data_IF_300721956730
#
_entry.id   IF_300721956730
#
_cell.length_a   1.000
_cell.length_b   1.000
_cell.length_c   1.000
_cell.angle_alpha   90.00
_cell.angle_beta   90.00
_cell.angle_gamma   90.00
#
_symmetry.space_group_name_H-M   'P 1'
#
loop_
_entity.id
_entity.type
_entity.pdbx_description
1 polymer ?
#
# COMPACT_ATOMS: atom_id res chain seq x y z
N UNK A 1 -31.98 7.55 -23.01
CA UNK A 1 -32.56 6.80 -21.07
C UNK A 1 -31.17 5.80 -21.17
N UNK A 2 -30.26 5.90 -21.30
CA UNK A 2 -29.00 4.60 -20.84
C UNK A 2 -28.39 5.27 -20.12
N UNK A 3 -27.68 6.61 -19.37
CA UNK A 3 -26.97 7.10 -18.47
C UNK A 3 -27.04 7.27 -16.97
N UNK A 4 -28.45 7.10 -16.64
CA UNK A 4 -28.75 7.04 -15.32
C UNK A 4 -28.43 6.01 -14.61
N UNK A 5 -27.97 4.48 -15.21
CA UNK A 5 -27.49 3.44 -14.11
C UNK A 5 -26.18 3.81 -13.98
N UNK A 6 -25.05 4.32 -15.08
CA UNK A 6 -23.95 4.29 -15.30
C UNK A 6 -23.84 5.66 -14.25
N UNK A 7 -24.13 6.64 -13.71
CA UNK A 7 -23.97 7.58 -13.19
C UNK A 7 -24.23 7.06 -11.74
N UNK A 8 -25.20 6.83 -11.14
CA UNK A 8 -25.86 6.20 -10.14
C UNK A 8 -24.27 5.12 -9.69
N UNK A 9 -24.20 3.98 -10.53
CA UNK A 9 -22.76 3.18 -10.32
C UNK A 9 -21.94 4.11 -9.98
N UNK A 10 -21.57 4.69 -10.80
CA UNK A 10 -20.10 6.02 -10.61
C UNK A 10 -20.19 6.60 -9.62
N UNK A 11 -21.50 7.69 -8.95
CA UNK A 11 -21.70 8.07 -7.63
C UNK A 11 -21.49 7.22 -6.74
N UNK A 12 -22.11 5.98 -6.91
CA UNK A 12 -21.94 4.52 -5.70
C UNK A 12 -20.55 4.47 -5.24
N UNK A 13 -19.64 4.20 -6.70
CA UNK A 13 -17.77 4.10 -6.36
C UNK A 13 -17.52 5.24 -6.00
N UNK A 14 -17.84 6.49 -6.33
CA UNK A 14 -17.26 7.61 -5.80
C UNK A 14 -17.51 7.69 -4.18
N UNK A 15 -18.66 7.49 -3.60
CA UNK A 15 -18.72 7.54 -2.24
C UNK A 15 -18.40 6.31 -1.36
N UNK A 16 -17.97 4.76 -2.25
CA UNK A 16 -17.22 3.99 -1.11
C UNK A 16 -16.48 3.79 -1.77
N UNK A 17 -15.34 4.51 -2.13
CA UNK A 17 -13.85 4.99 -2.41
C UNK A 17 -13.84 6.33 -1.40
N UNK A 18 -14.90 7.44 -1.37
CA UNK A 18 -14.74 8.55 -0.33
C UNK A 18 -14.93 8.68 1.02
N UNK A 19 -15.59 7.06 1.37
CA UNK A 19 -15.94 6.39 2.91
C UNK A 19 -14.49 5.40 2.79
N UNK A 20 -14.22 4.96 2.15
CA UNK A 20 -12.64 4.27 2.33
C UNK A 20 -11.44 5.22 2.87
N UNK A 21 -11.27 5.76 1.89
CA UNK A 21 -10.41 7.19 1.94
C UNK A 21 -10.55 8.25 3.02
N UNK A 22 -11.85 8.10 3.97
CA UNK A 22 -12.01 9.28 4.51
C UNK A 22 -10.95 9.22 5.89
N UNK A 23 -10.50 10.00 6.12
CA UNK A 23 -9.42 10.35 7.66
C UNK A 23 -9.53 9.43 8.38
N UNK A 24 -10.70 9.34 9.42
CA UNK A 24 -10.90 8.33 10.44
C UNK A 24 -10.87 6.68 9.65
N UNK A 25 -11.40 6.23 8.96
CA UNK A 25 -10.56 5.31 8.32
C UNK A 25 -9.41 5.03 8.16
N UNK A 26 -8.68 5.98 7.40
CA UNK A 26 -7.46 6.04 7.45
C UNK A 26 -6.55 5.45 8.05
N UNK A 27 -6.83 6.24 9.26
CA UNK A 27 -6.56 6.65 10.44
C UNK A 27 -6.24 5.30 11.40
N UNK A 28 -7.73 4.81 11.51
CA UNK A 28 -8.21 3.55 11.86
C UNK A 28 -7.03 2.24 11.67
N UNK A 29 -7.36 2.14 10.34
CA UNK A 29 -6.61 0.97 9.27
C UNK A 29 -5.13 1.19 8.49
N UNK A 30 -4.74 2.44 8.68
CA UNK A 30 -3.16 2.41 8.17
C UNK A 30 -2.69 4.06 9.14
N UNK A 31 -3.20 4.16 10.43
CA UNK A 31 -2.40 5.47 10.82
C UNK A 31 -1.52 4.52 11.83
N UNK A 32 -1.06 5.56 12.74
CA UNK A 32 -0.07 4.78 13.91
C UNK A 32 -0.41 3.51 15.09
N UNK A 33 -1.85 3.27 14.92
CA UNK A 33 -2.54 2.66 15.49
C UNK A 33 -2.71 1.20 15.15
N UNK A 34 -2.94 1.28 13.78
CA UNK A 34 -3.03 0.13 12.84
C UNK A 34 -2.35 -1.16 12.93
N UNK A 35 -1.11 -1.18 13.95
CA UNK A 35 -0.26 -2.87 13.81
C UNK A 35 -0.26 -3.06 12.90
N UNK A 36 -0.59 -4.83 12.89
CA UNK A 36 -0.12 -5.44 11.69
C UNK A 36 -1.18 -5.76 11.17
N UNK A 37 -2.61 -4.99 11.00
CA UNK A 37 -3.58 -5.02 10.67
C UNK A 37 -3.13 -3.88 9.16
N UNK A 38 -2.55 -2.76 9.87
CA UNK A 38 -2.32 -2.08 8.61
C UNK A 38 -1.38 -2.88 7.77
N UNK A 39 0.14 -3.35 8.30
CA UNK A 39 0.95 -4.20 7.07
C UNK A 39 0.09 -4.80 6.56
N UNK A 40 -0.89 -5.64 6.57
CA UNK A 40 -1.22 -6.95 6.25
C UNK A 40 -2.50 -6.09 4.86
N UNK A 41 -2.93 -5.12 5.24
CA UNK A 41 -3.97 -4.29 4.37
C UNK A 41 -2.80 -3.54 2.96
N UNK A 42 -1.52 -3.34 3.86
CA UNK A 42 -0.50 -2.14 2.81
C UNK A 42 0.13 -3.40 2.19
N UNK A 43 0.45 -4.54 2.56
CA UNK A 43 1.27 -5.43 1.42
C UNK A 43 0.40 -6.03 0.97
N UNK A 44 -1.00 -6.27 0.87
CA UNK A 44 -1.93 -7.31 0.22
C UNK A 44 -2.52 -6.20 -1.16
N UNK A 45 -2.49 -5.01 -0.95
CA UNK A 45 -2.91 -3.53 -1.91
C UNK A 45 -2.03 -3.33 -2.38
N UNK A 46 -0.76 -3.53 -2.29
CA UNK A 46 0.70 -3.30 -2.69
C UNK A 46 0.93 -4.83 -3.87
N UNK A 47 0.46 -5.44 -3.66
CA UNK A 47 0.23 -6.60 -4.51
C UNK A 47 -0.46 -6.96 -5.45
N UNK A 48 -1.62 -6.35 -4.79
CA UNK A 48 -3.01 -6.05 -5.96
C UNK A 48 -2.76 -4.77 -6.93
N UNK A 49 -1.82 -4.03 -6.24
CA UNK A 49 -1.91 -2.58 -6.96
C UNK A 49 -0.83 -2.98 -8.61
N UNK A 50 -1.45 -2.89 -9.78
CA UNK A 50 -0.99 -3.18 -11.17
C UNK A 50 -0.64 -1.44 -11.89
N UNK A 51 -0.35 -1.98 -12.73
CA UNK A 51 -0.30 -0.50 -13.67
C UNK A 51 1.41 0.35 -13.56
N UNK A 52 1.27 1.46 -14.19
CA UNK A 52 2.20 2.20 -13.75
C UNK A 52 2.59 2.93 -12.28
N UNK A 53 3.81 3.19 -12.06
CA UNK A 53 3.86 3.26 -10.51
C UNK A 53 3.74 4.99 -10.32
N UNK A 54 3.50 5.90 -10.90
CA UNK A 54 3.16 6.97 -11.28
C UNK A 54 1.31 7.54 -10.79
N UNK A 55 0.71 6.42 -11.38
CA UNK A 55 -0.78 6.45 -10.95
C UNK A 55 -0.87 6.74 -9.25
N UNK A 56 -0.09 5.76 -8.69
CA UNK A 56 0.04 5.57 -7.50
C UNK A 56 0.66 6.84 -5.95
N UNK A 57 1.46 7.39 -7.19
CA UNK A 57 1.78 7.98 -6.25
C UNK A 57 0.75 9.29 -5.53
N UNK A 58 -0.29 9.70 -6.36
CA UNK A 58 -1.46 10.80 -6.05
C UNK A 58 -1.84 10.02 -4.71
N UNK A 59 -2.29 8.96 -4.95
CA UNK A 59 -3.14 8.00 -4.00
C UNK A 59 -2.67 7.94 -2.69
N UNK A 60 -0.98 7.73 -3.00
CA UNK A 60 -0.63 7.64 -1.54
C UNK A 60 0.00 8.66 -1.04
N UNK A 61 -0.30 10.02 -1.24
CA UNK A 61 0.21 10.94 -0.88
C UNK A 61 -1.16 11.52 -0.18
N UNK A 62 -2.43 11.58 -0.66
CA UNK A 62 -3.43 11.62 0.20
C UNK A 62 -3.73 10.70 0.91
N UNK A 63 -3.51 9.63 0.85
CA UNK A 63 -3.64 8.44 2.29
C UNK A 63 -2.45 8.81 3.38
N UNK A 64 -1.48 9.59 2.70
CA UNK A 64 -0.09 10.23 3.35
C UNK A 64 -0.73 11.51 4.72
N UNK A 65 -1.20 12.22 3.83
CA UNK A 65 -1.80 13.31 3.96
C UNK A 65 -3.25 13.42 4.75
N UNK A 66 -3.79 11.89 5.01
CA UNK A 66 -4.87 11.60 5.99
C UNK A 66 -4.49 10.48 6.57
N UNK A 67 -3.01 10.23 7.22
CA UNK A 67 -2.41 10.13 8.54
C UNK A 67 -1.64 8.66 8.44
N UNK A 68 -1.57 8.08 7.19
CA UNK A 68 -0.99 6.86 6.67
C UNK A 68 0.34 7.29 7.27
N UNK A 69 0.75 5.81 7.84
CA UNK A 69 1.82 5.69 8.02
C UNK A 69 3.06 5.75 6.95
N UNK A 70 4.44 6.39 7.15
CA UNK A 70 5.10 6.38 5.96
C UNK A 70 5.87 5.15 5.64
N UNK A 71 5.93 4.09 6.44
CA UNK A 71 6.40 2.65 6.53
C UNK A 71 5.37 1.86 5.94
N UNK A 72 4.23 1.87 6.03
CA UNK A 72 2.92 1.37 5.28
C UNK A 72 2.97 1.76 3.48
N UNK A 73 3.18 3.02 3.34
CA UNK A 73 3.71 3.36 2.01
C UNK A 73 4.94 2.78 1.27
N UNK A 74 5.98 2.62 2.12
CA UNK A 74 6.57 1.71 1.24
C UNK A 74 6.89 0.64 1.03
N UNK A 75 6.06 -0.22 2.19
CA UNK A 75 5.58 -1.59 2.08
C UNK A 75 4.85 -2.06 1.32
N UNK A 76 3.54 -1.04 0.73
CA UNK A 76 2.96 -1.14 -0.26
C UNK A 76 3.60 -1.31 -1.64
N UNK A 77 4.53 0.00 -2.01
CA UNK A 77 5.37 0.23 -2.78
C UNK A 77 6.87 -0.96 -3.38
N UNK A 78 6.96 -1.47 -2.28
CA UNK A 78 8.52 -2.66 -2.35
C UNK A 78 7.46 -3.97 -2.46
N UNK A 79 5.64 -4.06 -1.76
CA UNK A 79 5.18 -5.95 -1.97
C UNK A 79 4.67 -5.29 -3.65
N UNK A 80 4.57 -4.55 -4.43
CA UNK A 80 4.32 -4.45 -5.52
C UNK A 80 5.37 -4.79 -6.09
N UNK A 81 6.00 -5.21 -5.70
CA UNK A 81 6.93 -6.10 -6.50
C UNK A 81 6.88 -7.65 -7.39
N UNK A 82 6.04 -8.15 -6.46
CA UNK A 82 4.90 -9.50 -6.75
C UNK A 82 4.12 -9.34 -7.97
N UNK A 83 3.98 -9.44 -9.06
CA UNK A 83 3.52 -9.05 -10.33
C UNK A 83 2.48 -10.11 -10.35
N UNK A 84 1.58 -10.19 -10.21
CA UNK A 84 0.75 -11.53 -10.14
C UNK A 84 0.87 -12.34 -11.95
N UNK A 85 0.67 -11.42 -12.83
CA UNK A 85 0.53 -11.68 -14.64
C UNK A 85 1.64 -12.72 -14.62
N UNK A 86 3.04 -12.27 -14.08
CA UNK A 86 4.13 -12.71 -14.40
C UNK A 86 4.26 -14.09 -13.19
N UNK A 87 3.52 -14.22 -11.90
CA UNK A 87 3.53 -15.80 -11.81
C UNK A 87 3.78 -16.70 -12.83
N UNK A 88 2.80 -17.05 -13.76
CA UNK A 88 2.97 -18.46 -14.67
C UNK A 88 3.99 -18.24 -15.28
N UNK A 89 4.50 -16.91 -15.59
CA UNK A 89 5.93 -17.16 -16.52
C UNK A 89 7.06 -17.66 -15.70
N UNK A 90 7.26 -16.90 -14.13
CA UNK A 90 7.90 -17.39 -13.34
C UNK A 90 8.49 -19.02 -12.92
N UNK A 91 6.81 -19.31 -12.72
CA UNK A 91 6.88 -21.04 -12.69
C UNK A 91 7.25 -21.55 -13.83
N UNK A 92 7.26 -21.39 -15.01
CA UNK A 92 7.24 -21.77 -16.29
C UNK A 92 9.09 -22.03 -16.54
N UNK A 93 9.89 -20.84 -15.88
CA UNK A 93 11.41 -20.63 -16.16
C UNK A 93 11.92 -21.14 -14.64
N UNK A 94 11.32 -21.06 -13.68
CA UNK A 94 12.47 -20.93 -12.79
C UNK A 94 12.09 -22.06 -11.91
N UNK A 95 10.75 -22.96 -12.35
CA UNK A 95 10.40 -23.76 -11.23
C UNK A 95 9.39 -23.33 -9.70
N UNK A 96 8.40 -24.21 -9.77
CA UNK A 96 7.79 -23.78 -8.50
C UNK A 96 8.35 -23.44 -7.15
N UNK A 97 9.18 -24.25 -7.13
CA UNK A 97 9.89 -24.01 -5.50
C UNK A 97 10.32 -22.78 -5.82
N UNK A 98 11.40 -22.21 -6.76
CA UNK A 98 11.84 -20.61 -6.93
C UNK A 98 10.52 -19.64 -6.42
N UNK A 99 9.61 -19.56 -6.90
CA UNK A 99 8.65 -19.19 -6.60
C UNK A 99 7.98 -19.12 -5.22
N UNK A 100 7.92 -20.02 -4.94
CA UNK A 100 7.26 -20.58 -3.40
C UNK A 100 8.17 -19.78 -2.38
N UNK A 101 9.44 -20.13 -2.72
CA UNK A 101 10.69 -19.03 -1.53
C UNK A 101 10.54 -17.24 -1.82
N UNK A 102 10.82 -17.17 -3.18
CA UNK A 102 10.74 -15.81 -3.54
C UNK A 102 9.57 -14.79 -2.81
N UNK A 103 8.53 -15.43 -3.14
CA UNK A 103 7.22 -14.73 -2.83
C UNK A 103 7.24 -13.79 -1.16
N UNK A 104 7.69 -15.16 -0.19
CA UNK A 104 7.52 -14.77 1.15
C UNK A 104 8.93 -13.50 1.51
N UNK A 105 9.93 -14.19 0.84
CA UNK A 105 10.77 -12.96 0.96
C UNK A 105 10.70 -11.66 0.40
N UNK A 106 10.16 -11.55 -0.64
CA UNK A 106 9.38 -10.03 -1.17
C UNK A 106 8.91 -9.20 -0.19
N UNK A 107 7.77 -10.48 0.73
CA UNK A 107 6.87 -9.82 1.62
C UNK A 107 7.52 -9.17 2.76
N UNK A 108 8.50 -10.31 3.22
CA UNK A 108 9.58 -9.86 4.83
C UNK A 108 10.41 -8.96 4.20
N UNK A 109 11.18 -8.47 3.32
CA UNK A 109 11.47 -7.61 2.61
C UNK A 109 10.79 -6.10 2.79
N UNK A 110 9.91 -6.18 2.22
CA UNK A 110 8.97 -4.91 2.13
C UNK A 110 8.31 -4.33 3.42
N UNK A 111 8.17 -5.23 4.78
CA UNK A 111 8.18 -5.32 6.13
C UNK A 111 9.30 -4.49 6.72
N UNK A 112 10.78 -4.80 6.41
CA UNK A 112 11.93 -4.49 6.73
C UNK A 112 12.09 -3.26 6.23
N UNK A 113 12.03 -2.86 4.96
CA UNK A 113 11.79 -1.14 4.37
C UNK A 113 11.30 -0.45 4.89
N UNK A 114 9.75 -1.21 5.21
CA UNK A 114 8.77 -0.40 5.78
C UNK A 114 9.02 0.03 6.78
N UNK A 115 9.49 -0.51 7.97
CA UNK A 115 10.05 -0.75 9.56
C UNK A 115 11.74 0.19 9.55
N UNK A 116 12.36 0.25 8.30
CA UNK A 116 13.40 1.17 8.43
C UNK A 116 13.05 2.51 7.94
N UNK A 117 11.98 2.82 6.96
CA UNK A 117 11.37 4.00 7.00
C UNK A 117 11.26 4.90 8.06
N UNK A 118 10.13 3.88 8.86
CA UNK A 118 9.64 4.31 9.69
C UNK A 118 10.22 4.93 11.43
N UNK A 119 11.37 4.05 11.08
CA UNK A 119 12.77 4.53 12.10
C UNK A 119 13.56 5.43 11.30
N UNK A 120 13.61 5.47 10.50
CA UNK A 120 14.30 7.01 9.59
C UNK A 120 13.47 8.49 10.04
N UNK A 121 12.26 7.92 9.58
CA UNK A 121 11.10 9.26 10.01
C UNK A 121 10.94 10.06 11.82
N UNK A 122 10.96 8.65 12.23
CA UNK A 122 10.77 8.99 13.60
C UNK A 122 12.38 9.64 14.15
N UNK A 123 13.52 9.53 13.78
CA UNK A 123 14.84 10.10 14.07
C UNK A 123 14.94 11.34 13.58
N UNK A 124 14.21 11.82 12.31
CA UNK A 124 14.20 13.04 11.72
C UNK A 124 13.17 13.83 12.57
N UNK A 125 11.93 13.54 13.24
CA UNK A 125 10.83 14.31 13.81
C UNK A 125 11.66 14.44 15.33
N UNK A 126 12.38 13.38 16.14
CA UNK A 126 12.84 13.71 16.68
C UNK A 126 14.03 15.67 17.06
N UNK A 127 14.44 14.98 15.81
CA UNK A 127 15.64 15.81 15.53
C UNK A 127 15.27 17.55 15.35
N UNK A 128 13.97 17.47 14.79
CA UNK A 128 13.50 18.80 14.18
C UNK A 128 13.04 19.31 15.36
N UNK A 129 12.30 18.68 16.64
CA UNK A 129 11.79 19.42 17.78
C UNK A 129 12.97 19.55 18.67
N UNK A 130 14.08 19.01 18.78
CA UNK A 130 15.24 19.75 19.62
C UNK A 130 15.60 21.02 18.79
N UNK A 131 15.49 21.19 17.61
CA UNK A 131 16.12 22.63 17.56
C UNK A 131 15.22 23.78 17.00
N UNK A 132 13.85 23.32 17.61
CA UNK A 132 12.89 24.22 17.66
C UNK A 132 12.24 25.00 19.07
#
# INVERSE_FOLDING_TARGET
MQIIPVLLLVILFMAIIDYFLHPKTVSKYLGKGSGIKGWSLAISTGILSHGPIYVWYPLLKDLRDRGMRRGLIAAFLYSRAIKIPLLPLMIYYFWTLFVVVLLPYIVIASIVEGEIIELIESRKRQNTVKYS
#
